data_IF_698206568244
#
_entry.id   IF_698206568244
#
_cell.length_a   1.000
_cell.length_b   1.000
_cell.length_c   1.000
_cell.angle_alpha   90.00
_cell.angle_beta   90.00
_cell.angle_gamma   90.00
#
_symmetry.space_group_name_H-M   'P 1'
#
loop_
_entity.id
_entity.type
_entity.pdbx_description
1 polymer ?
#
# COMPACT_ATOMS: atom_id res chain seq x y z
N UNK A 1 -49.84 -34.22 -4.24
CA UNK A 1 -48.85 -32.71 -4.82
C UNK A 1 -47.58 -32.87 -3.89
N UNK A 2 -46.49 -33.61 -4.23
CA UNK A 2 -45.41 -33.73 -3.60
C UNK A 2 -44.32 -32.43 -3.36
N UNK A 3 -43.93 -31.94 -2.24
CA UNK A 3 -43.41 -30.98 -2.52
C UNK A 3 -42.09 -30.20 -3.06
N UNK A 4 -41.98 -31.52 -3.64
CA UNK A 4 -40.96 -31.58 -5.69
C UNK A 4 -41.94 -30.96 -6.39
N UNK A 5 -43.33 -31.05 -6.35
CA UNK A 5 -43.90 -30.28 -7.36
C UNK A 5 -44.31 -28.43 -7.34
N UNK A 6 -44.46 -28.65 -6.16
CA UNK A 6 -44.64 -26.69 -5.40
C UNK A 6 -43.33 -26.46 -5.93
N UNK A 7 -42.26 -26.92 -5.61
CA UNK A 7 -40.66 -26.35 -5.83
C UNK A 7 -40.43 -26.06 -7.01
N UNK A 8 -41.05 -27.08 -8.12
CA UNK A 8 -40.47 -27.04 -9.46
C UNK A 8 -41.66 -25.83 -10.44
N UNK A 9 -42.58 -25.65 -9.58
CA UNK A 9 -43.37 -24.92 -10.24
C UNK A 9 -43.20 -23.21 -9.81
N UNK A 10 -42.40 -23.13 -8.58
CA UNK A 10 -41.96 -21.84 -7.90
C UNK A 10 -40.85 -21.25 -8.89
N UNK A 11 -40.28 -22.24 -9.15
CA UNK A 11 -38.90 -22.52 -9.96
C UNK A 11 -39.09 -21.75 -11.46
N UNK A 12 -40.35 -22.19 -12.32
CA UNK A 12 -40.54 -21.75 -12.90
C UNK A 12 -41.41 -20.37 -13.66
N UNK A 13 -42.23 -20.47 -12.38
CA UNK A 13 -42.30 -18.42 -12.43
C UNK A 13 -41.79 -17.96 -12.08
N UNK A 14 -40.89 -18.22 -11.12
CA UNK A 14 -39.61 -16.78 -10.94
C UNK A 14 -38.65 -16.86 -12.62
N UNK A 15 -38.55 -18.13 -13.05
CA UNK A 15 -37.48 -18.18 -14.62
C UNK A 15 -38.53 -17.35 -15.85
N UNK A 16 -39.76 -17.49 -15.49
CA UNK A 16 -40.67 -16.76 -16.48
C UNK A 16 -41.02 -14.92 -16.26
N UNK A 17 -40.84 -15.36 -15.20
CA UNK A 17 -40.25 -13.50 -14.60
C UNK A 17 -39.17 -13.00 -14.47
N UNK A 18 -38.16 -13.61 -15.12
CA UNK A 18 -37.00 -13.18 -15.57
C UNK A 18 -36.51 -12.92 -16.74
N UNK A 19 -37.46 -14.10 -17.46
CA UNK A 19 -37.70 -13.71 -19.20
C UNK A 19 -38.56 -13.07 -19.40
N UNK A 20 -39.56 -12.07 -18.51
CA UNK A 20 -40.22 -11.29 -19.09
C UNK A 20 -39.94 -9.91 -18.55
N UNK A 21 -39.13 -9.88 -17.78
CA UNK A 21 -38.63 -8.57 -17.06
C UNK A 21 -37.56 -8.15 -18.39
N UNK A 22 -37.90 -6.65 -18.51
CA UNK A 22 -37.37 -5.93 -19.27
C UNK A 22 -35.91 -5.73 -19.33
N UNK A 23 -35.08 -6.20 -20.15
CA UNK A 23 -33.28 -5.82 -20.53
C UNK A 23 -33.38 -4.21 -19.24
N UNK A 24 -32.35 -4.70 -18.12
CA UNK A 24 -32.04 -3.19 -17.33
C UNK A 24 -31.96 -2.31 -18.35
N UNK A 25 -32.11 -1.62 -17.75
CA UNK A 25 -32.22 -0.13 -18.15
C UNK A 25 -30.29 -0.30 -18.33
N UNK A 26 -29.80 0.54 -19.81
CA UNK A 26 -28.55 0.34 -20.19
C UNK A 26 -27.50 1.30 -19.12
N UNK A 27 -27.23 0.28 -18.16
CA UNK A 27 -26.07 0.94 -17.55
C UNK A 27 -25.01 1.83 -18.09
N UNK A 28 -24.74 2.61 -17.76
CA UNK A 28 -23.45 3.63 -18.36
C UNK A 28 -22.33 2.99 -18.37
N UNK A 29 -22.24 2.15 -19.31
CA UNK A 29 -21.42 1.28 -19.44
C UNK A 29 -19.76 2.18 -19.68
N UNK A 30 -19.46 2.76 -18.60
CA UNK A 30 -18.03 3.60 -18.38
C UNK A 30 -16.83 2.66 -19.14
N UNK A 31 -16.36 3.29 -20.16
CA UNK A 31 -15.52 2.88 -21.09
C UNK A 31 -14.16 2.25 -20.07
N UNK A 32 -13.67 1.20 -20.39
CA UNK A 32 -12.51 0.58 -19.45
C UNK A 32 -10.98 1.77 -19.78
N UNK A 33 -11.43 2.66 -20.89
CA UNK A 33 -10.44 3.38 -20.88
C UNK A 33 -10.69 4.81 -19.68
N UNK A 34 -11.16 5.08 -19.19
CA UNK A 34 -11.73 5.85 -18.13
C UNK A 34 -10.85 5.53 -17.09
N UNK A 35 -11.16 4.52 -16.53
CA UNK A 35 -10.16 4.32 -14.89
C UNK A 35 -8.66 4.08 -15.43
N UNK A 36 -8.24 3.47 -16.36
CA UNK A 36 -7.15 3.34 -16.83
C UNK A 36 -6.31 5.02 -17.04
N UNK A 37 -6.54 5.67 -17.86
CA UNK A 37 -6.42 6.85 -17.86
C UNK A 37 -6.22 7.78 -16.18
N UNK A 38 -7.58 7.55 -15.17
CA UNK A 38 -7.19 8.02 -14.02
C UNK A 38 -6.60 7.43 -13.15
N UNK A 39 -6.48 5.73 -13.31
CA UNK A 39 -5.30 5.51 -12.66
C UNK A 39 -3.76 5.59 -12.94
N UNK A 40 -3.84 5.86 -14.05
CA UNK A 40 -2.54 6.36 -14.82
C UNK A 40 -1.20 7.48 -14.68
N UNK A 41 -2.63 8.23 -14.35
CA UNK A 41 -2.37 9.89 -13.94
C UNK A 41 -2.59 9.72 -12.44
N UNK A 42 -3.20 8.57 -11.04
CA UNK A 42 -2.84 8.60 -10.00
C UNK A 42 -1.42 7.89 -9.89
N UNK A 43 -1.37 7.16 -10.45
CA UNK A 43 0.48 5.92 -10.76
C UNK A 43 1.15 6.89 -10.59
N UNK A 44 1.47 8.15 -12.17
CA UNK A 44 2.35 9.54 -11.87
C UNK A 44 2.59 9.84 -10.62
N UNK A 45 0.91 10.75 -10.01
CA UNK A 45 1.46 10.84 -8.80
C UNK A 45 2.02 10.39 -8.08
N UNK A 46 1.14 9.11 -7.85
CA UNK A 46 1.92 8.57 -6.50
C UNK A 46 3.55 7.88 -6.48
N UNK A 47 3.85 8.31 -7.88
CA UNK A 47 5.36 7.61 -8.03
C UNK A 47 6.36 9.10 -8.01
N UNK A 48 5.29 10.46 -8.18
CA UNK A 48 5.88 11.82 -7.66
C UNK A 48 6.35 11.96 -6.10
N UNK A 49 5.23 11.58 -5.34
CA UNK A 49 4.62 11.62 -3.74
C UNK A 49 5.42 10.89 -2.70
N UNK A 50 5.53 9.34 -3.43
CA UNK A 50 6.02 8.26 -2.77
C UNK A 50 7.49 7.54 -2.95
N UNK A 51 7.56 8.06 -4.39
CA UNK A 51 8.83 7.22 -5.03
C UNK A 51 8.21 6.08 -5.10
N UNK A 52 9.36 4.79 -5.45
CA UNK A 52 9.48 3.70 -5.64
C UNK A 52 9.12 2.48 -4.27
N UNK A 53 8.39 1.26 -4.39
CA UNK A 53 8.59 0.41 -3.49
C UNK A 53 10.06 0.17 -3.10
N UNK A 54 10.35 -0.08 -1.60
CA UNK A 54 11.41 -0.01 -1.03
C UNK A 54 11.72 -1.42 -0.28
N UNK A 55 10.19 -1.96 -0.37
CA UNK A 55 10.36 -3.35 0.52
C UNK A 55 9.44 -4.71 -0.17
N UNK A 56 10.08 -5.88 -0.18
CA UNK A 56 9.35 -6.99 -0.67
C UNK A 56 7.98 -7.15 -0.19
N UNK A 57 7.73 -6.75 1.19
CA UNK A 57 6.70 -7.21 1.77
C UNK A 57 5.30 -6.14 0.81
N UNK A 58 5.64 -5.19 0.28
CA UNK A 58 4.73 -4.05 -0.48
C UNK A 58 3.81 -5.08 -1.53
N UNK A 59 5.05 -5.18 -2.41
CA UNK A 59 4.40 -5.99 -3.62
C UNK A 59 3.61 -7.47 -3.24
N UNK A 60 4.41 -8.34 -2.36
CA UNK A 60 3.31 -9.57 -1.94
C UNK A 60 1.84 -9.10 -1.22
N UNK A 61 2.10 -7.92 -0.39
CA UNK A 61 0.41 -7.76 0.22
C UNK A 61 -0.36 -7.21 -1.03
N UNK A 62 -0.25 -6.13 -2.05
CA UNK A 62 -0.77 -5.87 -3.32
C UNK A 62 -1.13 -6.66 -3.90
N UNK A 63 -0.52 -8.39 -4.09
CA UNK A 63 -0.60 -9.42 -4.47
C UNK A 63 -1.76 -10.15 -3.82
N UNK A 64 -1.88 -10.32 -2.56
CA UNK A 64 -2.87 -10.85 -1.85
C UNK A 64 -4.30 -10.27 -1.55
N UNK A 65 -3.68 -8.91 -1.25
CA UNK A 65 -4.95 -7.76 -1.60
C UNK A 65 -5.64 -7.95 -2.93
N UNK A 66 -4.98 -7.27 -4.08
CA UNK A 66 -5.94 -7.62 -5.55
C UNK A 66 -6.38 -9.40 -5.77
N UNK A 67 -5.87 -10.37 -5.18
CA UNK A 67 -6.38 -11.42 -5.57
C UNK A 67 -7.88 -11.54 -4.94
N UNK A 68 -7.58 -11.45 -3.31
CA UNK A 68 -8.69 -11.43 -2.50
C UNK A 68 -9.76 -10.33 -3.14
N UNK A 69 -8.96 -9.31 -3.09
CA UNK A 69 -10.38 -8.45 -4.23
C UNK A 69 -11.01 -8.74 -5.43
N UNK A 70 -10.56 -9.21 -6.36
CA UNK A 70 -10.76 -9.92 -7.11
C UNK A 70 -11.77 -11.38 -7.23
N UNK A 71 -10.98 -12.13 -6.42
CA UNK A 71 -12.07 -13.45 -5.73
C UNK A 71 -13.83 -12.94 -4.66
N UNK A 72 -13.62 -11.90 -4.38
CA UNK A 72 -14.84 -10.86 -4.08
C UNK A 72 -16.00 -10.48 -4.29
N UNK A 73 -15.37 -10.01 -5.56
CA UNK A 73 -15.64 -9.64 -7.17
C UNK A 73 -15.99 -7.60 -6.94
N UNK A 74 -14.77 -7.57 -5.77
CA UNK A 74 -15.12 -6.09 -5.44
C UNK A 74 -14.65 -5.31 -6.63
N UNK A 75 -13.28 -5.86 -7.39
CA UNK A 75 -12.97 -5.24 -8.70
C UNK A 75 -13.86 -6.20 -9.87
N UNK A 76 -14.66 -5.19 -10.74
CA UNK A 76 -14.77 -6.04 -12.08
C UNK A 76 -13.59 -6.72 -12.79
N UNK A 77 -13.92 -7.64 -13.67
CA UNK A 77 -12.92 -8.09 -14.50
C UNK A 77 -13.97 -7.72 -15.83
N UNK A 78 -12.93 -6.92 -16.08
CA UNK A 78 -13.43 -6.92 -18.18
C UNK A 78 -13.63 -7.76 -18.93
N UNK A 79 -14.39 -8.06 -19.57
CA UNK A 79 -14.20 -8.83 -20.84
C UNK A 79 -13.65 -8.18 -22.22
N UNK A 80 -12.19 -9.02 -22.56
CA UNK A 80 -11.43 -8.93 -23.44
C UNK A 80 -10.32 -8.24 -23.20
N UNK A 81 -8.74 -7.63 -23.71
CA UNK A 81 -8.00 -7.56 -23.50
C UNK A 81 -7.43 -6.32 -22.60
N UNK A 82 -8.40 -5.64 -22.68
CA UNK A 82 -8.41 -4.20 -21.19
C UNK A 82 -8.32 -5.11 -19.96
N UNK A 83 -8.69 -6.22 -19.59
CA UNK A 83 -8.58 -6.81 -18.41
C UNK A 83 -7.27 -6.96 -18.02
N UNK A 84 -5.90 -7.23 -18.94
CA UNK A 84 -4.54 -7.10 -17.99
C UNK A 84 -4.09 -5.87 -17.84
N UNK A 85 -3.87 -4.68 -18.32
CA UNK A 85 -3.62 -3.51 -18.28
C UNK A 85 -4.50 -3.03 -16.56
N UNK A 86 -5.68 -3.05 -16.74
CA UNK A 86 -6.10 -2.60 -15.38
C UNK A 86 -5.98 -3.87 -14.77
N UNK A 87 -5.67 -4.93 -14.08
CA UNK A 87 -4.97 -5.94 -13.00
C UNK A 87 -4.09 -5.15 -13.03
N UNK A 88 -2.88 -5.07 -13.67
CA UNK A 88 -1.67 -4.47 -13.76
C UNK A 88 -1.63 -2.93 -13.56
N UNK A 89 -2.69 -2.33 -13.14
CA UNK A 89 -2.47 -1.15 -13.15
C UNK A 89 -2.81 -1.18 -11.34
N UNK A 90 -4.20 -1.67 -11.69
CA UNK A 90 -4.69 -1.91 -9.67
C UNK A 90 -3.34 -2.46 -8.88
N UNK A 91 -2.85 -3.68 -9.33
CA UNK A 91 -1.28 -3.81 -8.81
C UNK A 91 -0.61 -3.06 -8.36
N UNK A 92 -0.11 -2.15 -9.40
CA UNK A 92 0.65 -1.20 -8.80
C UNK A 92 0.17 -0.04 -7.91
N UNK A 93 -1.21 0.55 -7.81
CA UNK A 93 -1.88 1.63 -7.42
C UNK A 93 -1.94 0.80 -5.81
N UNK A 94 -1.83 -0.49 -5.79
CA UNK A 94 -1.78 -1.31 -4.17
C UNK A 94 -0.51 -1.23 -3.93
N UNK A 95 0.34 -1.26 -4.40
CA UNK A 95 1.92 -1.17 -4.15
C UNK A 95 2.09 -0.20 -3.63
N UNK A 96 1.55 1.19 -4.42
CA UNK A 96 1.84 2.85 -3.63
C UNK A 96 0.78 2.94 -2.68
N UNK A 97 -0.01 2.64 -2.34
CA UNK A 97 -0.59 1.80 -1.26
C UNK A 97 -0.37 1.47 -0.15
N UNK A 98 0.42 0.43 -0.29
CA UNK A 98 0.85 -0.25 0.71
C UNK A 98 2.58 0.53 1.04
N UNK A 99 2.52 1.01 0.19
CA UNK A 99 4.09 1.97 0.88
C UNK A 99 3.96 2.84 1.73
N UNK A 100 2.56 3.23 1.91
CA UNK A 100 1.54 4.23 3.24
C UNK A 100 1.73 3.38 3.85
N UNK A 101 1.67 2.49 4.22
CA UNK A 101 1.30 1.52 4.79
C UNK A 101 2.91 0.85 5.66
N UNK A 102 3.78 0.68 5.09
CA UNK A 102 4.61 -0.50 5.02
C UNK A 102 6.12 0.34 4.45
N UNK A 103 5.90 1.59 4.98
CA UNK A 103 6.92 2.74 4.22
C UNK A 103 8.44 3.21 5.62
N UNK A 104 8.20 2.17 6.98
CA UNK A 104 9.30 2.15 7.90
C UNK A 104 10.66 2.45 7.86
N UNK A 105 11.19 1.67 7.10
CA UNK A 105 12.48 1.28 7.01
C UNK A 105 13.15 0.60 8.14
N UNK A 106 14.55 1.21 8.18
CA UNK A 106 15.27 1.01 9.77
C UNK A 106 15.58 2.30 10.42
N UNK A 107 14.88 2.27 11.63
CA UNK A 107 15.02 3.46 12.63
C UNK A 107 16.18 3.36 13.75
N UNK A 108 16.70 4.36 13.35
CA UNK A 108 17.61 4.71 14.85
C UNK A 108 17.55 5.07 15.77
N UNK A 109 16.84 4.80 16.17
CA UNK A 109 15.97 5.56 17.33
C UNK A 109 17.13 6.59 18.70
N UNK A 110 18.25 5.80 18.99
CA UNK A 110 19.70 6.54 19.49
C UNK A 110 20.34 7.05 18.90
N UNK A 111 20.02 7.41 16.89
CA UNK A 111 21.06 8.06 16.41
C UNK A 111 21.35 9.82 17.34
N UNK A 112 20.69 10.21 17.53
CA UNK A 112 21.02 11.51 18.55
C UNK A 112 21.84 11.59 19.52
N UNK A 113 22.28 10.20 19.90
CA UNK A 113 23.17 9.93 20.96
C UNK A 113 24.68 9.82 20.49
N UNK A 114 24.77 11.08 20.34
CA UNK A 114 26.63 11.00 20.35
C UNK A 114 27.15 11.69 20.82
N UNK A 115 28.54 10.97 21.12
CA UNK A 115 29.58 11.57 22.05
C UNK A 115 30.50 12.09 21.28
N UNK A 116 31.53 13.83 22.00
CA UNK A 116 32.57 13.93 21.02
C UNK A 116 33.70 12.86 21.31
N UNK A 117 34.17 12.70 20.72
CA UNK A 117 35.38 11.71 20.27
C UNK A 117 36.81 12.19 18.97
N UNK A 118 37.83 12.34 20.33
CA UNK A 118 38.78 13.13 19.01
C UNK A 118 39.54 11.82 18.19
N UNK A 119 39.53 12.29 17.11
CA UNK A 119 40.11 11.20 15.85
C UNK A 119 41.28 12.10 15.18
N UNK A 120 42.18 11.58 14.52
CA UNK A 120 42.97 11.66 13.82
C UNK A 120 42.34 11.39 12.25
N UNK A 121 42.33 12.39 11.72
CA UNK A 121 42.11 11.81 10.44
C UNK A 121 42.90 11.71 9.49
N UNK A 122 42.73 11.43 8.68
CA UNK A 122 44.02 11.06 7.21
C UNK A 122 44.27 12.30 6.77
N UNK A 123 45.98 12.76 6.28
CA UNK A 123 46.38 13.82 6.25
C UNK A 123 45.51 14.27 5.27
N UNK A 124 44.77 15.49 4.88
CA UNK A 124 43.95 15.92 3.49
C UNK A 124 44.95 16.63 2.07
N UNK A 125 46.09 16.92 2.70
CA UNK A 125 47.29 17.56 1.80
C UNK A 125 48.80 17.00 2.32
N UNK A 126 49.59 16.89 0.68
CA UNK A 126 50.67 16.27 0.90
C UNK A 126 51.71 17.16 1.32
N UNK A 127 51.23 17.78 2.56
CA UNK A 127 52.27 18.87 3.20
C UNK A 127 52.84 18.27 4.40
N UNK A 128 54.02 18.17 4.40
CA UNK A 128 55.19 17.87 5.39
C UNK A 128 54.83 17.66 6.74
N UNK A 129 54.26 19.26 6.57
CA UNK A 129 54.13 19.36 8.39
C UNK A 129 53.15 19.16 8.44
N UNK A 130 52.08 18.19 7.85
CA UNK A 130 50.83 16.95 8.55
C UNK A 130 51.19 15.87 8.71
N UNK A 131 52.55 15.27 8.53
CA UNK A 131 53.90 13.95 8.85
C UNK A 131 54.39 14.01 9.93
N UNK A 132 54.19 15.18 10.88
CA UNK A 132 54.99 15.25 12.00
C UNK A 132 53.75 15.99 13.57
N UNK A 133 52.71 16.56 12.96
CA UNK A 133 51.31 17.14 13.85
C UNK A 133 50.45 16.45 13.10
N UNK A 134 49.60 15.19 14.34
CA UNK A 134 48.70 14.64 13.92
C UNK A 134 47.24 15.99 14.40
N UNK A 135 46.55 15.99 13.06
CA UNK A 135 45.83 16.63 13.11
C UNK A 135 44.40 15.97 13.79
N UNK A 136 44.51 16.36 15.55
CA UNK A 136 43.22 15.53 16.35
C UNK A 136 41.68 16.76 15.96
N UNK A 137 40.27 16.00 15.67
CA UNK A 137 39.27 17.24 15.56
C UNK A 137 38.36 16.27 16.05
N UNK A 138 38.06 17.24 17.22
CA UNK A 138 36.56 16.67 17.65
C UNK A 138 35.34 16.28 16.61
N UNK A 139 35.41 15.15 16.56
CA UNK A 139 34.12 13.97 15.61
C UNK A 139 32.76 14.07 16.67
N UNK A 140 31.48 14.06 16.43
CA UNK A 140 30.72 13.75 16.92
C UNK A 140 29.89 12.40 16.49
N UNK A 141 30.52 10.77 17.24
CA UNK A 141 30.75 9.62 17.01
C UNK A 141 29.50 8.99 17.35
N UNK A 142 28.61 8.34 17.04
CA UNK A 142 27.15 7.57 18.09
C UNK A 142 28.32 6.80 18.89
N UNK A 143 27.76 6.34 19.89
CA UNK A 143 27.92 5.33 21.10
C UNK A 143 28.14 4.03 20.16
N UNK A 144 28.96 3.33 20.30
CA UNK A 144 29.20 1.80 19.73
C UNK A 144 28.55 1.23 20.96
N UNK A 145 27.17 0.13 19.83
CA UNK A 145 26.15 -0.34 20.53
C UNK A 145 25.08 0.07 20.84
N UNK A 146 24.87 1.17 21.30
CA UNK A 146 23.74 1.80 21.80
C UNK A 146 23.24 2.80 20.38
N UNK A 147 23.92 3.68 19.84
CA UNK A 147 23.80 4.64 18.65
C UNK A 147 23.47 3.84 17.40
N UNK A 148 24.11 2.36 17.59
CA UNK A 148 23.92 1.44 16.26
C UNK A 148 22.67 0.26 16.49
N UNK A 149 21.58 0.61 17.68
CA UNK A 149 20.67 -0.48 17.88
C UNK A 149 19.67 0.72 17.05
N UNK A 150 19.14 -0.69 15.51
CA UNK A 150 17.95 -0.30 15.22
C UNK A 150 16.91 -1.22 15.01
N UNK A 151 16.28 -0.47 15.35
CA UNK A 151 14.31 -1.27 15.40
C UNK A 151 13.85 -1.56 13.65
N UNK A 152 13.63 -2.67 13.23
CA UNK A 152 13.52 -2.92 11.41
C UNK A 152 11.73 -2.67 11.91
N UNK A 153 11.34 -1.24 11.86
CA UNK A 153 9.78 -0.67 11.77
C UNK A 153 8.91 -1.56 10.89
N UNK A 154 9.50 -1.63 9.32
CA UNK A 154 8.62 -2.40 8.52
C UNK A 154 8.72 -3.78 8.66
N UNK A 155 9.08 -4.47 9.42
CA UNK A 155 8.50 -5.88 10.03
C UNK A 155 7.30 -5.46 11.24
N UNK A 156 7.57 -4.69 11.86
CA UNK A 156 7.06 -4.22 12.96
C UNK A 156 5.13 -4.20 12.54
N UNK A 157 5.27 -3.36 11.24
CA UNK A 157 4.39 -2.89 9.98
C UNK A 157 3.68 -4.21 9.58
N UNK A 158 4.50 -4.39 9.00
CA UNK A 158 4.53 -6.16 8.57
C UNK A 158 3.28 -6.83 8.98
N UNK A 159 3.78 -7.25 10.50
CA UNK A 159 3.05 -7.92 11.96
C UNK A 159 1.91 -7.29 11.66
N UNK A 160 1.59 -6.31 11.69
CA UNK A 160 0.24 -5.11 12.40
C UNK A 160 -0.24 -5.42 11.04
N UNK A 161 -0.33 -5.26 10.32
CA UNK A 161 -1.10 -5.43 8.94
C UNK A 161 -1.55 -7.33 8.60
N UNK A 162 -0.60 -7.68 8.96
CA UNK A 162 -1.40 -9.13 8.88
C UNK A 162 -2.06 -9.56 10.21
N UNK A 163 -1.76 -8.90 11.26
CA UNK A 163 -2.94 -9.28 12.42
C UNK A 163 -4.49 -8.48 12.18
N UNK A 164 -3.91 -7.03 11.28
CA UNK A 164 -5.67 -6.39 11.35
C UNK A 164 -6.22 -7.46 9.54
N UNK A 165 -5.45 -7.83 9.22
CA UNK A 165 -6.48 -8.43 8.00
C UNK A 165 -6.55 -10.14 8.66
N UNK A 166 -5.84 -10.32 9.64
CA UNK A 166 -6.74 -11.85 10.03
C UNK A 166 -7.95 -10.93 10.85
N UNK A 167 -7.95 -10.12 11.69
CA UNK A 167 -9.39 -9.85 12.39
C UNK A 167 -10.43 -9.39 11.57
N UNK A 168 -9.49 -8.75 10.34
CA UNK A 168 -11.28 -8.60 9.28
C UNK A 168 -11.53 -9.52 8.69
N UNK A 169 -10.72 -10.70 8.75
CA UNK A 169 -11.09 -11.91 8.21
C UNK A 169 -12.24 -12.45 9.07
N UNK A 170 -11.82 -12.71 10.33
CA UNK A 170 -12.80 -13.37 11.72
C UNK A 170 -13.94 -12.24 12.07
N UNK A 171 -13.97 -11.78 11.15
CA UNK A 171 -14.59 -10.71 11.43
C UNK A 171 -14.98 -10.00 12.82
N UNK A 172 -13.89 -9.98 13.70
CA UNK A 172 -13.28 -8.98 14.91
C UNK A 172 -12.97 -7.90 14.92
N UNK A 173 -13.96 -7.28 14.45
CA UNK A 173 -14.10 -5.43 14.57
C UNK A 173 -13.02 -4.77 15.27
N UNK A 174 -12.92 -5.09 16.80
CA UNK A 174 -12.31 -4.55 17.21
C UNK A 174 -10.94 -4.09 17.61
N UNK A 175 -10.56 -5.91 17.58
CA UNK A 175 -9.56 -6.02 17.18
C UNK A 175 -8.37 -5.55 15.70
N UNK A 176 -9.34 -5.99 14.70
CA UNK A 176 -8.80 -5.49 13.49
C UNK A 176 -8.42 -3.61 13.68
N UNK A 177 -9.24 -2.97 14.22
CA UNK A 177 -9.48 -1.80 14.77
C UNK A 177 -7.83 -1.48 14.97
N UNK A 178 -7.88 -1.77 16.87
CA UNK A 178 -6.78 -1.93 17.41
C UNK A 178 -5.17 -1.68 16.77
N UNK A 179 -5.81 -3.23 15.93
CA UNK A 179 -4.57 -3.02 15.00
C UNK A 179 -3.85 -2.29 14.10
N UNK A 180 -5.28 -2.08 13.42
CA UNK A 180 -4.94 -0.57 12.15
C UNK A 180 -4.71 0.77 12.95
N UNK A 181 -5.15 0.93 14.04
CA UNK A 181 -4.69 2.15 14.84
C UNK A 181 -3.41 1.83 15.25
N UNK A 182 -2.37 0.81 15.65
CA UNK A 182 -1.49 0.67 16.00
C UNK A 182 -0.46 1.13 14.71
N UNK A 183 -0.93 0.21 13.70
CA UNK A 183 -0.18 0.41 12.75
C UNK A 183 0.63 2.13 11.75
N UNK A 184 -1.43 2.94 12.04
CA UNK A 184 -1.29 4.19 11.31
C UNK A 184 -0.33 5.01 12.63
N UNK A 185 -0.27 4.67 14.13
CA UNK A 185 0.97 5.47 14.59
C UNK A 185 2.48 5.13 14.43
N UNK A 186 2.49 3.70 14.12
CA UNK A 186 3.84 3.28 13.83
C UNK A 186 4.70 4.11 12.67
N UNK A 187 3.69 3.78 11.35
CA UNK A 187 3.95 4.63 9.95
C UNK A 187 3.96 6.11 10.10
N UNK A 188 3.75 7.11 11.27
CA UNK A 188 4.09 8.07 11.09
C UNK A 188 5.32 8.62 11.06
N UNK A 189 6.18 8.40 11.24
CA UNK A 189 7.75 8.88 10.88
C UNK A 189 7.89 8.61 9.44
N UNK A 190 7.33 7.11 8.66
CA UNK A 190 7.72 7.21 7.34
C UNK A 190 6.78 8.51 6.72
N UNK A 191 5.39 9.06 7.20
CA UNK A 191 4.68 10.11 6.84
C UNK A 191 5.70 11.55 6.55
N UNK A 192 6.14 11.37 7.44
CA UNK A 192 7.67 12.90 6.95
C UNK A 192 8.56 13.09 5.92
N UNK A 193 8.53 11.79 5.42
CA UNK A 193 9.30 11.70 4.17
C UNK A 193 8.66 11.76 2.57
N UNK A 194 7.16 11.60 2.83
CA UNK A 194 6.53 12.30 1.59
C UNK A 194 6.41 13.28 0.70
N UNK A 195 6.43 13.61 -0.22
CA UNK A 195 5.39 15.06 -0.46
C UNK A 195 4.24 14.67 -0.66
N UNK A 196 3.17 15.55 0.35
CA UNK A 196 1.95 15.15 0.35
C UNK A 196 0.70 15.63 -0.65
N UNK A 197 1.52 17.06 -1.32
CA UNK A 197 0.67 17.88 -2.19
C UNK A 197 0.54 16.25 -3.38
N UNK A 198 1.27 15.94 -3.85
CA UNK A 198 1.13 14.74 -4.94
C UNK A 198 0.40 13.47 -3.93
N UNK A 199 0.63 13.08 -2.78
CA UNK A 199 0.28 12.13 -2.34
C UNK A 199 -1.32 11.96 -1.92
N UNK A 200 -2.07 13.42 -1.79
CA UNK A 200 -2.75 13.77 -1.31
C UNK A 200 -4.08 13.83 -3.17
N UNK A 201 -3.73 13.73 -4.10
CA UNK A 201 -3.69 13.94 -5.27
C UNK A 201 -3.71 12.18 -5.96
N UNK A 202 -2.58 11.67 -5.48
CA UNK A 202 -2.90 10.22 -5.79
C UNK A 202 -4.12 9.51 -5.36
N UNK A 203 -4.00 10.30 -3.73
CA UNK A 203 -5.17 9.22 -2.95
C UNK A 203 -6.73 9.75 -3.63
N UNK A 204 -6.66 11.12 -3.71
CA UNK A 204 -8.59 11.20 -4.12
C UNK A 204 -8.43 10.46 -5.99
N UNK A 205 -7.31 10.90 -7.06
CA UNK A 205 -8.18 10.45 -8.61
C UNK A 205 -7.30 8.80 -8.44
N UNK A 206 -6.57 7.98 -7.63
CA UNK A 206 -6.58 6.59 -7.22
C UNK A 206 -7.74 6.26 -6.69
N UNK A 207 -8.23 6.38 -5.60
CA UNK A 207 -9.62 6.40 -4.87
C UNK A 207 -10.67 6.55 -6.12
N UNK A 208 -10.85 7.72 -7.18
CA UNK A 208 -11.94 8.08 -8.12
C UNK A 208 -11.71 7.02 -9.29
N UNK A 209 -10.26 6.31 -9.38
CA UNK A 209 -10.20 5.32 -10.56
C UNK A 209 -10.91 4.04 -10.19
N UNK A 210 -10.42 3.47 -8.74
CA UNK A 210 -10.95 2.31 -8.06
C UNK A 210 -12.55 2.64 -7.98
N UNK A 211 -13.10 3.69 -8.02
CA UNK A 211 -14.50 3.62 -7.31
C UNK A 211 -15.13 3.20 -8.72
N UNK A 212 -14.42 4.13 -9.61
CA UNK A 212 -15.57 4.19 -10.84
C UNK A 212 -15.67 2.50 -11.62
N UNK A 213 -14.66 1.57 -10.89
CA UNK A 213 -13.74 -0.06 -11.35
C UNK A 213 -15.15 -0.64 -10.28
N UNK A 214 -15.60 -0.15 -9.07
CA UNK A 214 -16.50 -0.83 -7.82
C UNK A 214 -18.11 -0.39 -8.48
N UNK A 215 -17.78 0.97 -8.80
CA UNK A 215 -19.46 1.30 -8.92
C UNK A 215 -20.34 0.85 -9.71
N UNK A 216 -19.92 0.00 -10.89
CA UNK A 216 -20.66 -1.08 -12.15
C UNK A 216 -21.35 -2.09 -11.74
N UNK A 217 -21.34 -2.02 -10.51
CA UNK A 217 -22.24 -3.47 -9.82
C UNK A 217 -23.41 -3.43 -9.51
N UNK A 218 -24.07 -3.79 -10.36
CA UNK A 218 -25.15 -4.44 -10.47
C UNK A 218 -26.66 -3.74 -10.85
#
# INVERSE_FOLDING_TARGET
MTDSDQRLATIEERIARLEAAPPPPATLSLPPAWPLALGLIALALGYLGLGLPQHYYQPLFAALFLLLAYHRGFFRLYPGAWRWPLIGLNFLLLMLVFKLLLGGGLSYPFDWLKVPTMQQLPPMDESWTQKFLPHYQMVWEGVPGISDWYVNISKFQSMLLIATLVGSLFRFQPFASLTALALLVISFPSYLAFNWDFVLLFLVVGGAAIYLQSMVRR
#
